data_IF_086399856096
#
_entry.id   IF_086399856096
#
_cell.length_a   1.000
_cell.length_b   1.000
_cell.length_c   1.000
_cell.angle_alpha   90.00
_cell.angle_beta   90.00
_cell.angle_gamma   90.00
#
_symmetry.space_group_name_H-M   'P 1'
#
loop_
_entity.id
_entity.type
_entity.pdbx_description
1 polymer ?
#
# COMPACT_ATOMS: atom_id res chain seq x y z
N UNK A 1 -15.69 -6.43 17.37
CA UNK A 1 -15.20 -5.35 16.31
C UNK A 1 -13.43 -5.40 17.33
N UNK A 2 -12.70 -5.82 16.85
CA UNK A 2 -11.04 -5.87 17.65
C UNK A 2 -10.58 -4.25 17.20
N UNK A 3 -10.57 -2.78 17.75
CA UNK A 3 -10.19 -1.89 17.16
C UNK A 3 -8.84 -1.91 16.76
N UNK A 4 -8.03 -2.54 17.63
CA UNK A 4 -6.87 -2.66 17.54
C UNK A 4 -6.49 -3.49 16.13
N UNK A 5 -7.39 -4.44 15.99
CA UNK A 5 -6.79 -5.40 15.32
C UNK A 5 -6.72 -4.50 13.35
N UNK A 6 -8.09 -4.06 13.27
CA UNK A 6 -8.42 -3.20 12.57
C UNK A 6 -7.84 -2.42 12.24
N UNK A 7 -7.14 -1.46 12.93
CA UNK A 7 -6.06 -0.50 12.82
C UNK A 7 -4.53 -0.83 12.51
N UNK A 8 -4.33 -1.96 12.66
CA UNK A 8 -3.25 -2.61 12.63
C UNK A 8 -3.44 -3.25 10.92
N UNK A 9 -4.23 -3.72 10.75
CA UNK A 9 -5.02 -4.09 9.17
C UNK A 9 -5.19 -3.00 8.39
N UNK A 10 -5.10 -1.62 8.53
CA UNK A 10 -5.36 -0.44 8.22
C UNK A 10 -3.48 0.14 7.60
N UNK A 11 -2.83 -0.22 8.50
CA UNK A 11 -1.57 0.30 8.44
C UNK A 11 -0.65 -0.81 7.74
N UNK A 12 -1.07 -1.87 7.98
CA UNK A 12 -0.45 -2.84 6.91
C UNK A 12 -0.54 -3.04 5.55
N UNK A 13 -2.11 -2.48 4.88
CA UNK A 13 -2.30 -2.10 3.98
C UNK A 13 -1.87 -1.00 3.48
N UNK A 14 -1.45 0.27 4.18
CA UNK A 14 -0.99 1.12 3.75
C UNK A 14 0.52 1.08 3.23
N UNK A 15 1.28 0.11 4.38
CA UNK A 15 2.80 0.28 3.95
C UNK A 15 2.59 -0.85 2.72
N UNK A 16 1.78 -2.20 2.67
CA UNK A 16 2.27 -2.80 1.74
C UNK A 16 1.93 -1.83 -0.29
N UNK A 17 0.58 -0.69 -0.05
CA UNK A 17 0.26 0.24 -1.07
C UNK A 17 1.52 0.82 -1.11
N UNK A 18 2.21 1.73 0.17
CA UNK A 18 3.28 2.47 0.22
C UNK A 18 4.78 2.08 -0.53
N UNK A 19 4.33 0.73 -0.80
CA UNK A 19 6.20 -0.36 -1.18
C UNK A 19 5.81 -0.49 -2.90
N UNK A 20 4.38 -0.76 -3.02
CA UNK A 20 4.28 -0.73 -4.18
C UNK A 20 4.36 0.41 -4.86
N UNK A 21 3.74 1.43 -4.42
CA UNK A 21 3.94 2.84 -5.18
C UNK A 21 5.06 3.42 -5.00
N UNK A 22 5.94 3.45 -3.98
CA UNK A 22 7.56 3.33 -3.85
C UNK A 22 7.99 2.97 -4.95
N UNK A 23 8.36 1.53 -5.19
CA UNK A 23 8.41 0.95 -6.69
C UNK A 23 8.31 1.96 -8.09
N UNK A 24 6.91 2.30 -8.14
CA UNK A 24 6.22 2.77 -9.16
C UNK A 24 7.08 4.10 -9.71
N UNK A 25 7.33 4.89 -8.32
CA UNK A 25 7.86 5.64 -8.37
C UNK A 25 9.66 5.73 -8.38
N UNK A 26 9.80 4.88 -8.42
CA UNK A 26 11.10 4.56 -8.79
C UNK A 26 12.11 5.09 -7.58
N UNK A 27 11.36 5.14 -6.35
CA UNK A 27 11.91 5.46 -5.32
C UNK A 27 12.37 4.63 -4.46
N UNK A 28 13.74 4.20 -4.19
CA UNK A 28 14.97 3.25 -3.25
C UNK A 28 15.32 3.83 -1.89
N UNK A 29 15.30 2.41 -1.40
CA UNK A 29 16.55 2.98 -0.17
C UNK A 29 15.80 3.72 1.02
N UNK A 30 16.29 4.82 1.53
CA UNK A 30 16.01 5.92 2.73
C UNK A 30 14.51 6.65 2.08
N UNK A 31 14.99 6.96 0.47
CA UNK A 31 13.07 7.76 0.09
C UNK A 31 11.81 6.21 -0.11
N UNK A 32 12.24 5.74 -0.37
CA UNK A 32 11.63 4.22 -0.11
C UNK A 32 10.47 4.28 0.99
N UNK A 33 11.62 3.98 2.04
CA UNK A 33 11.40 3.45 3.19
C UNK A 33 10.47 5.15 3.89
N UNK A 34 10.82 6.02 3.81
CA UNK A 34 10.27 7.38 4.47
C UNK A 34 8.75 7.61 3.44
N UNK A 35 8.46 7.10 2.51
CA UNK A 35 7.67 6.93 1.15
C UNK A 35 6.34 6.48 2.19
N UNK A 36 6.46 4.79 2.57
CA UNK A 36 6.44 4.11 3.32
C UNK A 36 5.79 4.18 4.15
N UNK A 37 6.25 4.32 5.22
CA UNK A 37 6.00 5.09 6.54
C UNK A 37 5.47 6.34 6.82
N UNK A 38 5.62 7.37 5.95
CA UNK A 38 4.43 8.28 5.28
C UNK A 38 2.99 7.86 5.35
N UNK A 39 2.92 7.14 4.15
CA UNK A 39 1.76 6.32 4.33
C UNK A 39 1.32 5.68 5.51
N UNK A 40 2.11 4.76 5.65
CA UNK A 40 1.18 3.83 7.04
C UNK A 40 0.66 5.26 8.18
N UNK A 41 1.66 6.27 8.63
CA UNK A 41 1.05 6.99 9.22
C UNK A 41 -0.17 7.51 9.27
N UNK A 42 -0.36 8.15 8.40
CA UNK A 42 -1.64 8.77 7.03
C UNK A 42 -2.50 7.56 7.72
N UNK A 43 -2.74 6.27 7.58
CA UNK A 43 -3.28 5.21 8.15
C UNK A 43 -4.20 5.58 9.55
N UNK A 44 -3.21 6.15 10.18
CA UNK A 44 -3.62 6.04 11.60
C UNK A 44 -5.11 7.04 11.72
N UNK A 45 -5.17 7.92 10.71
CA UNK A 45 -6.59 8.74 10.25
C UNK A 45 -7.47 8.60 9.57
N UNK A 46 -7.42 7.31 9.23
CA UNK A 46 -8.21 6.14 8.39
C UNK A 46 -9.49 6.75 8.09
N UNK A 47 -10.55 7.44 8.44
CA UNK A 47 -11.67 8.12 8.69
C UNK A 47 -11.05 9.48 7.28
N UNK A 48 -10.05 9.60 7.21
CA UNK A 48 -9.63 11.07 6.72
C UNK A 48 -9.10 10.65 5.81
N UNK A 49 -7.94 9.59 5.95
CA UNK A 49 -6.70 9.56 4.91
C UNK A 49 -7.31 8.18 3.79
N UNK A 50 -7.71 9.32 2.51
CA UNK A 50 -7.67 8.58 1.55
C UNK A 50 -6.58 8.37 0.59
N UNK A 51 -6.17 7.33 0.94
CA UNK A 51 -4.81 6.24 0.32
C UNK A 51 -4.74 6.31 -0.86
N UNK A 52 -5.83 6.26 -1.92
CA UNK A 52 -5.99 6.56 -3.42
C UNK A 52 -5.98 8.21 -3.97
N UNK A 53 -6.29 8.78 -3.33
CA UNK A 53 -5.77 10.53 -3.87
C UNK A 53 -4.78 10.53 -3.55
N UNK A 54 -4.18 10.14 -2.46
CA UNK A 54 -2.60 10.40 -1.83
C UNK A 54 -1.74 9.72 -3.45
N UNK A 55 -2.19 8.53 -3.22
CA UNK A 55 -0.97 8.05 -4.89
C UNK A 55 -1.65 8.77 -5.78
N UNK A 56 -2.73 8.54 -5.95
CA UNK A 56 -3.27 9.63 -7.53
C UNK A 56 -2.13 10.17 -7.50
N UNK A 57 -2.09 11.51 -6.73
CA UNK A 57 -1.40 12.62 -6.53
C UNK A 57 0.24 12.60 -7.06
N UNK A 58 0.75 11.52 -6.30
CA UNK A 58 2.23 11.28 -5.97
C UNK A 58 2.34 10.77 -7.77
N UNK A 59 1.92 9.71 -8.11
CA UNK A 59 1.55 9.22 -9.71
C UNK A 59 1.26 9.97 -10.53
N UNK A 60 0.60 11.49 -10.51
CA UNK A 60 0.56 12.12 -11.66
C UNK A 60 1.55 13.27 -11.66
N UNK A 61 2.18 13.53 -10.08
CA UNK A 61 3.17 14.63 -10.00
C UNK A 61 4.60 13.86 -10.61
N UNK A 62 4.65 12.70 -10.29
CA UNK A 62 5.64 11.37 -10.87
C UNK A 62 5.92 11.50 -12.82
N UNK A 63 4.81 12.00 -13.22
CA UNK A 63 4.41 11.35 -14.42
C UNK A 63 4.05 9.67 -14.93
N UNK A 64 3.40 8.70 -13.66
CA UNK A 64 3.28 7.46 -13.60
C UNK A 64 2.27 7.21 -14.27
N UNK A 65 2.23 6.24 -15.44
CA UNK A 65 0.11 6.49 -16.00
C UNK A 65 -0.09 5.24 -15.15
N UNK A 66 -0.71 4.92 -13.81
CA UNK A 66 -1.42 4.47 -13.89
C UNK A 66 -3.20 4.54 -13.25
N UNK A 67 -3.94 4.10 -13.78
CA UNK A 67 -5.58 4.14 -13.61
C UNK A 67 -6.07 4.39 -12.11
N UNK A 68 -7.12 5.02 -12.03
CA UNK A 68 -7.63 4.46 -10.52
C UNK A 68 -8.04 3.76 -10.44
N UNK A 69 -8.86 2.46 -11.61
CA UNK A 69 -9.11 1.20 -10.91
C UNK A 69 -8.12 0.63 -10.61
N UNK A 70 -6.63 0.50 -11.94
CA UNK A 70 -5.60 -0.18 -11.30
C UNK A 70 -5.37 0.02 -9.67
N UNK A 71 -4.89 1.43 -9.10
CA UNK A 71 -4.68 1.71 -8.00
C UNK A 71 -5.81 1.22 -6.55
N UNK A 72 -6.84 1.41 -7.09
CA UNK A 72 -7.43 0.67 -6.33
C UNK A 72 -7.87 -0.84 -6.49
N UNK A 73 -7.44 -1.20 -7.44
CA UNK A 73 -7.13 -2.90 -7.15
C UNK A 73 -6.29 -3.18 -6.56
N UNK A 74 -4.83 -2.35 -6.21
CA UNK A 74 -3.70 -2.83 -5.60
C UNK A 74 -4.44 -2.54 -4.30
N UNK A 75 -4.50 -1.40 -3.58
CA UNK A 75 -5.57 -1.37 -2.55
C UNK A 75 -6.24 -2.64 -2.08
N UNK A 76 -7.26 -2.60 -2.67
CA UNK A 76 -7.70 -4.13 -2.86
C UNK A 76 -7.00 -5.40 -2.47
N UNK A 77 -6.15 -5.34 -2.88
CA UNK A 77 -5.59 -6.83 -2.62
C UNK A 77 -4.57 -6.97 -1.73
N UNK A 78 -3.86 -5.54 -1.67
CA UNK A 78 -3.12 -4.84 0.12
C UNK A 78 -4.32 -5.51 1.05
N UNK A 79 -5.36 -4.72 1.03
CA UNK A 79 -6.18 -5.58 2.04
C UNK A 79 -6.50 -6.79 2.47
N UNK A 80 -6.82 -7.89 1.09
CA UNK A 80 -6.65 -9.24 1.49
C UNK A 80 -5.42 -9.90 1.74
N UNK A 81 -4.25 -9.37 1.60
CA UNK A 81 -3.04 -9.73 2.50
C UNK A 81 -2.51 -9.36 3.61
N UNK A 82 -3.18 -7.98 4.00
CA UNK A 82 -3.15 -7.63 5.73
C UNK A 82 -3.90 -8.72 5.99
N UNK A 83 -4.93 -8.71 6.00
CA UNK A 83 -6.10 -9.65 6.44
C UNK A 83 -5.58 -11.11 6.71
N UNK A 84 -4.29 -11.60 6.01
CA UNK A 84 -3.83 -13.09 5.84
C UNK A 84 -2.76 -13.30 7.10
N UNK A 85 -1.87 -11.94 7.15
CA UNK A 85 -0.63 -11.54 7.83
C UNK A 85 -1.05 -11.34 9.18
N UNK A 86 -2.08 -10.92 9.61
CA UNK A 86 -2.75 -10.82 11.23
C UNK A 86 -2.44 -12.22 11.72
N UNK A 87 -1.69 -13.17 11.08
CA UNK A 87 -1.37 -14.35 11.54
C UNK A 87 0.25 -15.22 11.35
N UNK A 88 1.03 -14.13 10.72
CA UNK A 88 2.27 -14.78 10.84
C UNK A 88 3.26 -13.09 10.30
N UNK A 89 4.20 -12.87 10.94
CA UNK A 89 5.41 -12.00 10.99
C UNK A 89 6.39 -11.73 9.57
N UNK A 90 6.83 -12.72 8.93
CA UNK A 90 7.49 -13.21 8.36
C UNK A 90 6.69 -12.93 6.37
N UNK A 91 5.66 -12.47 6.37
CA UNK A 91 5.45 -12.49 5.56
C UNK A 91 5.18 -10.69 4.19
N UNK A 92 5.72 -9.84 4.83
CA UNK A 92 5.87 -8.43 3.86
C UNK A 92 6.20 -8.48 2.58
N UNK A 93 7.50 -9.14 2.06
CA UNK A 93 7.88 -9.39 0.72
C UNK A 93 7.56 -10.24 -0.44
N UNK A 94 6.89 -11.40 0.28
CA UNK A 94 6.19 -12.34 -0.64
C UNK A 94 4.73 -11.79 -1.02
N UNK A 95 3.77 -10.70 0.32
CA UNK A 95 3.05 -10.04 -0.20
C UNK A 95 2.64 -8.74 -1.51
N UNK A 96 4.06 -8.49 -1.28
CA UNK A 96 4.38 -7.68 -2.11
C UNK A 96 4.57 -8.20 -3.66
N UNK A 97 5.35 -9.43 -3.56
CA UNK A 97 5.61 -9.83 -5.17
C UNK A 97 4.14 -10.89 -5.77
N UNK A 98 3.38 -11.07 -4.71
CA UNK A 98 1.94 -11.16 -5.09
C UNK A 98 1.20 -10.56 -5.60
N UNK A 99 1.41 -8.95 -5.18
CA UNK A 99 0.51 -8.19 -5.72
C UNK A 99 1.24 -7.15 -7.34
N UNK A 100 2.65 -7.27 -6.81
CA UNK A 100 3.02 -7.05 -8.43
C UNK A 100 2.75 -7.73 -9.40
N UNK A 101 3.02 -9.31 -8.99
CA UNK A 101 2.62 -10.11 -9.86
C UNK A 101 1.54 -10.26 -10.87
N UNK A 102 0.13 -10.11 -9.77
CA UNK A 102 -0.86 -10.24 -10.45
C UNK A 102 -1.18 -8.69 -10.82
N UNK A 103 -0.91 -7.91 -10.77
CA UNK A 103 -0.96 -6.38 -11.68
C UNK A 103 -0.28 -6.56 -13.04
N UNK A 104 0.88 -7.57 -13.06
CA UNK A 104 1.83 -7.59 -14.69
C UNK A 104 1.05 -8.52 -15.49
N UNK A 105 -0.02 -9.55 -14.89
CA UNK A 105 -0.41 -10.75 -15.69
C UNK A 105 -1.97 -9.82 -15.76
N UNK A 106 -2.35 -9.18 -15.60
CA UNK A 106 -4.14 -8.63 -16.63
C UNK A 106 -3.54 -7.39 -17.08
#
# INVERSE_FOLDING_TARGET
MNDLQDMQRIALRDKLVGMWAAEELGLVGESAEAYINDLAKGALDFERNDVLAVIRKDFDAAGVVQSDEQISRVISQAWLAAGRQTNSADAGDVALVQIVRNLKLS
#
